data_IF_374153677170
#
_entry.id   IF_374153677170
#
_cell.length_a   1.000
_cell.length_b   1.000
_cell.length_c   1.000
_cell.angle_alpha   90.00
_cell.angle_beta   90.00
_cell.angle_gamma   90.00
#
_symmetry.space_group_name_H-M   'P 1'
#
loop_
_entity.id
_entity.type
_entity.pdbx_description
1 polymer ?
#
# COMPACT_ATOMS: atom_id res chain seq x y z
N UNK A 1 -6.86 -5.09 21.88
CA UNK A 1 -5.50 -4.45 21.17
C UNK A 1 -6.21 -3.10 20.93
N UNK A 2 -4.95 -2.37 21.24
CA UNK A 2 -5.16 -0.57 21.00
C UNK A 2 -5.26 -0.44 19.75
N UNK A 3 -6.35 0.50 19.67
CA UNK A 3 -7.00 1.21 18.67
C UNK A 3 -6.43 1.94 17.22
N UNK A 4 -5.01 2.52 18.25
CA UNK A 4 -3.69 3.30 17.49
C UNK A 4 -2.65 2.05 16.96
N UNK A 5 -2.54 1.03 17.84
CA UNK A 5 -1.92 0.42 17.01
C UNK A 5 -2.05 -0.63 16.16
N UNK A 6 -3.88 -1.13 15.92
CA UNK A 6 -4.41 -2.00 15.35
C UNK A 6 -4.38 -1.17 13.49
N UNK A 7 -4.98 0.51 13.48
CA UNK A 7 -4.53 0.98 13.06
C UNK A 7 -3.69 1.59 11.89
N UNK A 8 -2.50 1.48 13.12
CA UNK A 8 -1.50 1.99 12.61
C UNK A 8 -0.36 0.32 11.90
N UNK A 9 -0.99 -0.80 12.49
CA UNK A 9 -0.81 -1.81 11.52
C UNK A 9 -1.30 -2.14 10.40
N UNK A 10 -2.59 -1.75 10.01
CA UNK A 10 -3.37 -1.89 9.03
C UNK A 10 -2.26 -1.07 7.70
N UNK A 11 -2.07 0.27 8.11
CA UNK A 11 -1.27 1.22 6.76
C UNK A 11 0.06 0.40 6.81
N UNK A 12 0.65 -0.08 7.80
CA UNK A 12 2.08 -0.59 7.61
C UNK A 12 2.14 -1.95 6.83
N UNK A 13 1.13 -3.07 7.19
CA UNK A 13 0.84 -4.11 6.21
C UNK A 13 0.64 -3.79 4.81
N UNK A 14 -0.49 -2.71 4.47
CA UNK A 14 -0.52 -2.36 3.18
C UNK A 14 0.59 -2.11 2.18
N UNK A 15 1.47 -0.71 2.93
CA UNK A 15 2.50 -0.62 2.56
C UNK A 15 3.93 -1.43 2.28
N UNK A 16 3.76 -2.53 3.57
CA UNK A 16 5.06 -3.08 2.88
C UNK A 16 4.72 -4.40 1.76
N UNK A 17 3.09 -4.24 2.03
CA UNK A 17 2.92 -5.38 0.69
C UNK A 17 2.93 -4.68 -0.76
N UNK A 18 2.69 -3.26 -0.86
CA UNK A 18 3.18 -2.47 -1.86
C UNK A 18 4.40 -2.23 -2.04
N UNK A 19 5.67 -2.37 -1.20
CA UNK A 19 6.88 -1.96 -1.17
C UNK A 19 7.32 -3.12 -1.43
N UNK A 20 6.91 -4.27 -1.77
CA UNK A 20 7.55 -6.01 -2.25
C UNK A 20 8.08 -5.88 -3.22
N UNK A 21 9.32 -6.67 -3.71
CA UNK A 21 10.00 -6.26 -5.00
C UNK A 21 9.05 -7.48 -5.94
N UNK A 22 9.06 -6.97 -7.29
CA UNK A 22 8.81 -8.52 -8.01
C UNK A 22 9.06 -9.56 -7.28
N UNK A 23 10.30 -9.85 -7.75
CA UNK A 23 10.90 -11.11 -7.26
C UNK A 23 9.88 -11.99 -6.64
N UNK A 24 9.90 -11.29 -5.36
CA UNK A 24 9.40 -11.39 -3.80
C UNK A 24 7.73 -11.88 -4.39
N UNK A 25 7.16 -10.92 -4.26
CA UNK A 25 6.24 -10.69 -5.20
C UNK A 25 5.42 -11.60 -5.50
N UNK A 26 6.05 -12.57 -6.77
CA UNK A 26 6.13 -13.47 -7.85
C UNK A 26 6.16 -14.84 -6.95
N UNK A 27 7.22 -14.43 -5.92
CA UNK A 27 7.05 -15.94 -5.45
C UNK A 27 6.19 -16.43 -4.39
N UNK A 28 6.15 -15.25 -3.82
CA UNK A 28 4.28 -15.15 -2.61
C UNK A 28 3.21 -16.24 -3.29
N UNK A 29 2.81 -14.88 -4.69
CA UNK A 29 2.24 -15.52 -5.90
C UNK A 29 1.97 -17.23 -6.02
N UNK A 30 3.34 -17.59 -6.29
CA UNK A 30 3.21 -19.10 -6.81
C UNK A 30 3.09 -19.49 -5.82
N UNK A 31 3.32 -19.49 -4.09
CA UNK A 31 2.77 -20.16 -2.77
C UNK A 31 1.61 -20.39 -2.40
N UNK A 32 0.59 -19.46 -3.07
CA UNK A 32 -0.67 -19.69 -3.06
C UNK A 32 -0.83 -18.86 -1.65
N UNK A 33 -0.09 -18.05 -1.56
CA UNK A 33 -0.45 -16.90 -0.26
C UNK A 33 -1.28 -16.03 -0.69
N UNK A 34 -2.29 -15.85 -0.88
CA UNK A 34 -2.99 -14.76 -1.10
C UNK A 34 -2.74 -13.52 -0.64
N UNK A 35 -2.03 -13.28 0.07
CA UNK A 35 -1.23 -11.77 0.71
C UNK A 35 -1.17 -10.97 0.10
N UNK A 36 -1.17 -11.27 -1.54
CA UNK A 36 -1.18 -10.58 -2.71
C UNK A 36 -2.35 -10.25 -3.38
N UNK A 37 -3.78 -10.56 -3.02
CA UNK A 37 -4.66 -10.20 -3.44
C UNK A 37 -5.31 -8.73 -3.11
N UNK A 38 -4.69 -8.04 -2.06
CA UNK A 38 -4.75 -6.85 -1.50
C UNK A 38 -3.57 -5.73 -1.23
N UNK A 39 -2.48 -5.90 -2.58
CA UNK A 39 -1.39 -5.13 -2.72
C UNK A 39 -1.71 -3.47 -3.00
N UNK A 40 -3.22 -3.91 -3.72
CA UNK A 40 -3.69 -2.47 -4.32
C UNK A 40 -5.10 -2.20 -3.55
N UNK A 41 -5.51 -2.86 -2.61
CA UNK A 41 -6.25 -2.88 -1.66
C UNK A 41 -6.07 -1.49 -0.74
N UNK A 42 -7.61 -0.92 -0.97
CA UNK A 42 -7.75 0.95 -0.64
C UNK A 42 -8.15 0.97 0.68
N UNK A 43 -8.74 -0.17 1.76
CA UNK A 43 -9.18 -0.33 3.00
C UNK A 43 -8.46 0.60 3.80
N UNK A 44 -6.73 0.45 3.53
CA UNK A 44 -6.22 1.47 4.79
C UNK A 44 -6.79 2.66 4.61
N UNK A 45 -7.25 3.15 4.02
CA UNK A 45 -7.64 4.74 3.49
C UNK A 45 -8.46 4.89 4.54
N UNK A 46 -9.57 4.20 5.04
CA UNK A 46 -10.43 4.09 5.66
C UNK A 46 -10.18 4.25 7.21
N UNK A 47 -8.39 4.03 7.90
CA UNK A 47 -8.12 4.11 8.48
C UNK A 47 -7.43 5.59 8.98
N UNK A 48 -7.19 5.97 8.42
CA UNK A 48 -6.38 7.01 7.75
C UNK A 48 -6.86 8.46 8.79
N UNK A 49 -7.98 8.84 8.66
CA UNK A 49 -8.66 9.13 9.34
C UNK A 49 -8.78 9.92 10.43
N UNK A 50 -9.03 8.76 11.09
CA UNK A 50 -8.92 8.59 12.24
C UNK A 50 -7.34 8.69 13.01
N UNK A 51 -6.39 8.35 12.49
CA UNK A 51 -5.00 8.31 12.82
C UNK A 51 -4.72 9.58 12.49
N UNK A 52 -5.44 10.55 11.48
CA UNK A 52 -4.95 11.94 11.59
C UNK A 52 -5.39 13.06 12.85
N UNK A 53 -6.42 12.48 12.43
CA UNK A 53 -7.55 13.07 14.08
C UNK A 53 -6.94 13.32 15.36
N UNK A 54 -6.17 12.08 15.41
CA UNK A 54 -5.77 11.57 16.72
C UNK A 54 -3.90 12.30 16.91
N UNK A 55 -3.76 12.80 16.04
CA UNK A 55 -2.43 13.48 15.41
C UNK A 55 -1.36 12.49 15.70
N UNK A 56 -1.60 11.20 15.27
CA UNK A 56 -1.07 9.81 15.34
C UNK A 56 -0.05 10.29 13.88
N UNK A 57 -0.41 10.20 13.05
CA UNK A 57 -0.14 10.83 12.15
C UNK A 57 -0.10 12.44 11.44
N UNK A 58 0.77 12.85 10.83
CA UNK A 58 0.74 13.87 10.26
C UNK A 58 0.00 14.54 9.57
N UNK A 59 -0.16 15.34 9.03
CA UNK A 59 -1.58 15.77 8.05
C UNK A 59 -0.23 15.60 6.43
N UNK A 60 0.76 15.92 6.40
CA UNK A 60 1.68 15.30 5.35
C UNK A 60 1.74 13.61 4.78
N UNK A 61 1.99 13.09 5.92
CA UNK A 61 1.71 11.98 5.68
C UNK A 61 0.56 11.47 4.94
N UNK A 62 -0.32 12.01 5.97
CA UNK A 62 -1.76 11.52 5.71
C UNK A 62 -2.36 11.71 3.75
N UNK A 63 -1.71 12.97 3.69
CA UNK A 63 -1.66 13.44 1.93
C UNK A 63 -1.16 13.04 1.04
N UNK A 64 0.09 12.23 1.96
CA UNK A 64 1.33 11.19 0.42
C UNK A 64 0.79 10.01 0.84
N UNK A 65 -0.26 9.66 1.50
CA UNK A 65 -0.94 8.28 1.50
C UNK A 65 -1.35 8.22 0.52
N UNK A 66 -3.14 9.00 0.90
CA UNK A 66 -4.17 9.69 -0.09
C UNK A 66 -3.45 9.90 -1.21
N UNK A 67 -2.38 10.29 -1.79
CA UNK A 67 -2.24 10.39 -3.32
C UNK A 67 -1.54 9.16 -3.83
N UNK A 68 -0.96 9.08 -3.07
CA UNK A 68 -0.58 7.54 -3.55
C UNK A 68 -1.48 6.38 -4.13
N UNK A 69 -2.55 5.97 -3.18
CA UNK A 69 -3.48 4.79 -3.38
C UNK A 69 -4.62 5.98 -4.28
N UNK A 70 -4.69 6.66 -4.47
CA UNK A 70 -5.64 7.57 -5.23
C UNK A 70 -4.71 7.27 -6.51
N UNK A 71 -3.72 7.76 -6.78
CA UNK A 71 -3.09 7.14 -7.98
C UNK A 71 -3.20 5.84 -8.45
N UNK A 72 -3.11 4.67 -7.46
CA UNK A 72 -3.23 3.15 -7.55
C UNK A 72 -5.06 3.12 -8.35
N UNK A 73 -6.03 3.68 -7.32
CA UNK A 73 -7.22 3.50 -7.77
C UNK A 73 -7.64 3.94 -9.32
N UNK A 74 -7.12 4.85 -9.36
CA UNK A 74 -7.12 5.46 -10.79
C UNK A 74 -6.76 5.02 -11.89
N UNK A 75 -5.43 4.33 -11.44
CA UNK A 75 -4.67 3.27 -12.51
C UNK A 75 -5.17 1.82 -12.95
N UNK A 76 -6.33 1.37 -11.99
CA UNK A 76 -6.79 -0.33 -11.91
C UNK A 76 -7.96 -0.31 -11.65
N UNK A 77 -8.30 1.19 -11.45
CA UNK A 77 -9.87 0.61 -11.47
C UNK A 77 -10.71 0.18 -12.59
N UNK A 78 -9.64 0.53 -14.12
CA UNK A 78 -9.94 0.17 -15.45
C UNK A 78 -9.47 -1.43 -15.99
N UNK A 79 -8.65 -1.83 -14.85
CA UNK A 79 -7.71 -3.38 -15.00
C UNK A 79 -9.33 -4.19 -14.41
N UNK A 80 -9.01 -5.19 -15.34
CA UNK A 80 -9.18 -6.64 -14.76
C UNK A 80 -8.19 -7.44 -13.81
N UNK A 81 -8.91 -8.44 -13.54
CA UNK A 81 -7.93 -9.03 -11.96
C UNK A 81 -6.58 -9.84 -13.16
N UNK A 82 -6.80 -10.12 -14.28
CA UNK A 82 -5.42 -10.48 -15.06
C UNK A 82 -4.45 -9.38 -15.78
N UNK A 83 -4.91 -8.21 -15.64
CA UNK A 83 -4.51 -7.06 -16.41
C UNK A 83 -3.63 -6.69 -15.40
N UNK A 84 -4.38 -6.23 -13.88
CA UNK A 84 -3.20 -6.51 -12.68
C UNK A 84 -2.30 -7.45 -12.59
N UNK A 85 -2.32 -8.48 -12.67
CA UNK A 85 -1.51 -9.66 -12.44
C UNK A 85 -0.21 -9.41 -13.60
N UNK A 86 -0.56 -9.07 -14.75
CA UNK A 86 0.22 -8.44 -15.96
C UNK A 86 0.79 -7.56 -16.11
N UNK A 87 0.62 -6.23 -15.13
CA UNK A 87 0.89 -5.00 -15.01
C UNK A 87 2.05 -5.27 -13.87
N UNK A 88 2.12 -6.34 -12.67
CA UNK A 88 2.92 -6.96 -11.42
C UNK A 88 3.70 -7.62 -12.19
N UNK A 89 3.71 -8.34 -13.42
CA UNK A 89 4.67 -9.16 -13.26
C UNK A 89 5.65 -8.17 -14.59
N UNK A 90 5.18 -6.97 -15.29
CA UNK A 90 5.73 -6.03 -16.22
C UNK A 90 7.01 -5.27 -14.99
N UNK A 91 6.67 -4.72 -14.27
CA UNK A 91 7.33 -4.23 -12.92
C UNK A 91 7.45 -2.65 -13.64
N UNK A 92 6.15 -2.43 -14.07
CA UNK A 92 6.38 -1.16 -15.45
C UNK A 92 6.77 0.02 -14.30
N UNK A 93 6.50 1.48 -15.22
CA UNK A 93 7.55 2.50 -14.24
C UNK A 93 6.70 2.82 -13.07
N UNK A 94 4.96 3.00 -13.34
CA UNK A 94 4.54 3.11 -12.02
C UNK A 94 4.82 2.50 -10.47
N UNK A 95 4.63 1.23 -11.04
CA UNK A 95 4.72 0.32 -10.20
C UNK A 95 5.94 0.35 -8.93
N UNK A 96 6.91 1.01 -9.89
CA UNK A 96 8.31 0.90 -9.30
C UNK A 96 8.25 2.38 -8.48
N UNK A 97 7.08 3.29 -9.30
CA UNK A 97 7.12 4.60 -8.30
C UNK A 97 6.52 4.97 -7.02
N UNK A 98 5.34 3.72 -7.13
CA UNK A 98 4.80 3.42 -6.03
C UNK A 98 5.08 2.75 -4.72
N UNK A 99 6.30 1.95 -5.53
CA UNK A 99 7.52 1.21 -4.64
C UNK A 99 8.45 2.13 -3.43
N UNK A 100 8.67 3.34 -4.21
CA UNK A 100 9.28 4.24 -3.82
C UNK A 100 8.36 4.69 -3.20
N UNK A 101 7.51 5.58 -2.92
CA UNK A 101 6.56 6.19 -1.80
C UNK A 101 6.27 5.56 -1.03
N UNK A 102 5.73 4.22 -1.50
CA UNK A 102 5.57 3.38 -0.11
C UNK A 102 6.48 2.77 0.87
N UNK A 103 7.75 2.72 0.11
CA UNK A 103 9.17 2.83 1.40
C UNK A 103 9.49 4.13 1.82
N UNK A 104 8.64 5.27 1.40
CA UNK A 104 8.97 6.79 2.14
C UNK A 104 8.37 6.57 3.48
N UNK A 105 6.69 6.50 2.58
CA UNK A 105 5.98 6.61 3.90
C UNK A 105 6.04 5.82 4.91
N UNK A 106 6.62 3.93 4.84
CA UNK A 106 7.18 3.30 5.70
C UNK A 106 8.58 3.62 6.59
N UNK A 107 8.94 4.95 6.31
CA UNK A 107 10.20 5.36 6.71
C UNK A 107 9.32 6.41 7.93
N UNK A 108 8.34 7.05 7.04
CA UNK A 108 7.97 7.80 8.09
C UNK A 108 7.10 7.07 9.15
N UNK A 109 6.48 6.24 9.06
CA UNK A 109 5.44 5.57 9.75
C UNK A 109 6.86 4.62 10.99
N UNK A 110 7.41 3.96 10.79
CA UNK A 110 8.89 3.98 11.41
C UNK A 110 9.13 4.84 12.71
N UNK A 111 9.04 6.19 11.95
CA UNK A 111 9.15 7.46 12.78
C UNK A 111 8.67 7.57 14.27
N UNK A 112 7.18 7.11 14.05
CA UNK A 112 6.47 7.82 15.00
C UNK A 112 6.25 6.84 15.93
#
# INVERSE_FOLDING_TARGET
MDQTKYNVMILREALNALATTTEEQLRLNKEGLAYLDDIFDTMPLDFLPWLEECGVVGSKFANDFRELYGEIDSTLSQMSWEEEDDFIKSNCESLREWRVKANTLLGQLASL
#
